data_IF_016667685605
#
_entry.id   IF_016667685605
#
_cell.length_a   1.000
_cell.length_b   1.000
_cell.length_c   1.000
_cell.angle_alpha   90.00
_cell.angle_beta   90.00
_cell.angle_gamma   90.00
#
_symmetry.space_group_name_H-M   'P 1'
#
loop_
_entity.id
_entity.type
_entity.pdbx_description
1 polymer ?
#
# COMPACT_ATOMS: atom_id res chain seq x y z
N UNK A 1 2.88 25.75 -0.82
CA UNK A 1 4.56 26.06 -0.46
C UNK A 1 5.35 25.72 -1.71
N UNK A 2 6.07 26.42 -2.02
CA UNK A 2 6.98 25.77 -3.16
C UNK A 2 8.33 25.27 -2.19
N UNK A 3 8.16 23.97 -2.18
CA UNK A 3 9.48 23.13 -1.73
C UNK A 3 10.76 23.28 -2.61
N UNK A 4 10.46 23.65 -3.56
CA UNK A 4 12.53 23.46 -4.69
C UNK A 4 12.06 22.49 -5.13
N UNK A 5 11.92 21.69 -4.68
CA UNK A 5 12.23 20.16 -5.33
C UNK A 5 11.20 19.67 -6.95
N UNK A 6 10.39 20.61 -7.05
CA UNK A 6 9.88 20.93 -8.64
C UNK A 6 10.51 20.17 -9.65
N UNK A 7 11.59 21.40 -9.67
CA UNK A 7 12.09 21.17 -11.02
C UNK A 7 12.97 19.89 -11.06
N UNK A 8 13.93 19.64 -9.63
CA UNK A 8 14.82 18.32 -9.77
C UNK A 8 13.60 17.10 -10.21
N UNK A 9 12.77 16.93 -9.63
CA UNK A 9 11.37 16.01 -9.53
C UNK A 9 11.75 15.62 -11.31
N UNK A 10 10.57 16.84 -12.00
CA UNK A 10 10.42 17.14 -13.47
C UNK A 10 11.63 16.96 -14.38
N UNK A 11 13.23 16.51 -13.88
CA UNK A 11 14.28 16.55 -14.44
C UNK A 11 14.43 15.33 -14.75
N UNK A 12 14.01 14.00 -13.37
CA UNK A 12 13.79 12.89 -13.28
C UNK A 12 12.35 12.25 -14.25
N UNK A 13 11.32 13.16 -14.60
CA UNK A 13 10.01 12.49 -15.31
C UNK A 13 9.25 12.30 -14.39
N UNK A 14 9.41 12.85 -13.03
CA UNK A 14 8.29 13.10 -11.41
C UNK A 14 7.75 13.83 -11.35
N UNK A 15 6.42 13.94 -11.53
CA UNK A 15 5.36 15.09 -10.94
C UNK A 15 4.89 14.83 -9.94
N UNK A 16 4.77 15.54 -8.59
CA UNK A 16 4.09 15.86 -6.96
C UNK A 16 2.56 16.54 -7.56
N UNK A 17 1.59 15.68 -7.62
CA UNK A 17 0.90 17.10 -7.98
C UNK A 17 -0.06 17.85 -6.40
N UNK A 18 -0.82 18.90 -7.03
CA UNK A 18 -1.31 19.12 -6.03
C UNK A 18 -2.83 18.37 -5.09
N UNK A 19 -2.63 18.71 -4.13
CA UNK A 19 -3.63 17.57 -3.22
C UNK A 19 -3.52 16.56 -2.01
N UNK A 20 -4.43 16.32 -1.53
CA UNK A 20 -3.93 15.05 -0.50
C UNK A 20 -5.20 14.01 -1.12
N UNK A 21 -4.53 12.74 -1.50
CA UNK A 21 -5.19 11.37 -1.80
C UNK A 21 -6.31 11.24 -0.53
N UNK A 22 -7.57 11.45 -0.86
CA UNK A 22 -8.62 10.79 -0.26
C UNK A 22 -8.58 9.23 -0.75
N UNK A 23 -8.83 7.96 0.62
CA UNK A 23 -9.59 6.48 0.20
C UNK A 23 -10.29 5.86 1.06
N UNK A 24 -11.25 5.52 0.58
CA UNK A 24 -12.57 4.65 1.15
C UNK A 24 -11.69 3.38 1.31
N UNK A 25 -10.74 3.25 0.93
CA UNK A 25 -9.66 2.07 1.75
C UNK A 25 -8.96 2.50 2.74
N UNK A 26 -8.86 3.00 3.99
CA UNK A 26 -8.46 3.77 5.10
C UNK A 26 -8.33 3.11 6.36
N UNK A 27 -7.49 3.49 7.37
CA UNK A 27 -7.70 3.63 8.83
C UNK A 27 -8.87 3.73 9.20
N UNK A 28 -9.14 3.03 10.60
CA UNK A 28 -10.00 3.74 11.36
C UNK A 28 -9.18 4.24 12.78
N UNK A 29 -9.86 5.18 13.21
CA UNK A 29 -9.43 5.74 13.98
C UNK A 29 -10.22 6.32 15.26
N UNK A 30 -10.22 6.57 16.40
CA UNK A 30 -10.68 6.63 17.68
C UNK A 30 -10.42 8.11 17.91
N UNK A 31 -11.47 8.71 17.93
CA UNK A 31 -11.70 10.18 18.28
C UNK A 31 -12.22 10.44 19.56
N UNK A 32 -12.15 11.06 20.76
CA UNK A 32 -12.95 11.59 21.83
C UNK A 32 -13.70 12.59 21.63
N UNK A 33 -14.61 12.58 21.82
CA UNK A 33 -15.81 14.02 21.50
C UNK A 33 -16.17 14.18 23.16
N UNK A 34 -16.05 15.30 23.72
CA UNK A 34 -16.26 15.46 25.11
C UNK A 34 -17.88 16.06 24.83
N UNK A 35 -18.87 15.40 25.71
CA UNK A 35 -20.36 15.69 25.95
C UNK A 35 -20.58 16.93 26.80
N UNK A 36 -21.92 17.63 26.66
CA UNK A 36 -22.07 18.62 27.65
C UNK A 36 -21.98 18.51 29.24
N UNK A 37 -22.00 17.07 28.97
CA UNK A 37 -22.09 16.11 30.53
C UNK A 37 -21.09 16.34 31.02
N UNK A 38 -19.71 16.77 30.25
CA UNK A 38 -18.44 16.19 30.64
C UNK A 38 -17.71 15.14 30.66
N UNK A 39 -18.70 13.84 30.26
CA UNK A 39 -17.69 12.56 30.03
C UNK A 39 -17.21 13.42 28.63
N UNK A 40 -16.40 12.48 27.97
CA UNK A 40 -15.74 11.89 26.93
C UNK A 40 -15.88 10.71 26.79
N UNK A 41 -16.74 10.84 25.32
CA UNK A 41 -17.74 9.29 23.97
C UNK A 41 -16.14 9.35 23.15
N UNK A 42 -15.88 8.11 23.24
CA UNK A 42 -15.05 7.47 21.95
C UNK A 42 -15.96 6.90 20.99
N UNK A 43 -15.73 7.44 19.97
CA UNK A 43 -16.21 7.40 18.59
C UNK A 43 -15.36 6.62 17.61
N UNK A 44 -15.16 5.57 16.57
CA UNK A 44 -14.81 5.27 16.10
C UNK A 44 -15.51 5.55 14.32
N UNK A 45 -14.17 6.24 13.61
CA UNK A 45 -14.45 7.03 12.58
C UNK A 45 -13.39 6.33 11.20
N UNK A 46 -13.43 6.44 10.12
CA UNK A 46 -12.95 6.26 9.01
C UNK A 46 -12.36 7.46 8.85
N UNK A 47 -11.00 7.40 8.47
CA UNK A 47 -10.33 8.67 8.10
C UNK A 47 -9.47 8.31 6.69
N UNK A 48 -10.17 8.67 5.86
CA UNK A 48 -9.77 8.79 4.18
C UNK A 48 -8.45 9.33 3.75
N UNK A 49 -7.72 10.19 4.66
CA UNK A 49 -6.72 10.94 4.32
C UNK A 49 -4.92 10.04 4.39
N UNK A 50 -5.64 8.56 5.46
CA UNK A 50 -5.06 7.70 5.60
C UNK A 50 -5.16 7.12 5.06
N UNK A 51 -4.78 6.40 3.57
CA UNK A 51 -4.90 5.29 2.80
C UNK A 51 -4.32 3.96 3.46
N UNK A 52 -5.15 2.93 3.57
CA UNK A 52 -4.10 1.72 4.09
C UNK A 52 -4.77 1.08 2.27
N UNK A 53 -3.07 0.91 1.55
CA UNK A 53 -3.16 0.35 0.65
C UNK A 53 -2.98 -0.97 0.94
N UNK A 54 -3.89 -2.02 0.21
CA UNK A 54 -3.64 -3.48 0.04
C UNK A 54 -3.25 -3.98 -1.55
N UNK A 55 -2.99 -4.95 -1.71
CA UNK A 55 -2.90 -5.49 -3.06
C UNK A 55 -1.23 -4.61 -3.72
N UNK A 56 -0.06 -4.55 -2.91
CA UNK A 56 0.94 -4.17 -2.89
C UNK A 56 1.45 -5.17 -3.93
N UNK A 57 2.87 -5.07 -4.90
CA UNK A 57 3.27 -6.11 -5.59
C UNK A 57 4.03 -7.28 -5.21
N UNK A 58 3.59 -8.14 -5.22
CA UNK A 58 4.52 -9.19 -4.02
C UNK A 58 6.06 -9.67 -4.99
N UNK A 59 6.36 -9.59 -5.86
CA UNK A 59 6.87 -9.47 -6.19
C UNK A 59 8.43 -8.79 -6.26
N UNK A 60 7.80 -7.51 -5.96
CA UNK A 60 8.86 -6.01 -5.83
C UNK A 60 9.41 -6.28 -4.39
N UNK A 61 11.00 -6.28 -4.00
CA UNK A 61 11.70 -6.74 -2.86
C UNK A 61 11.12 -5.16 -1.44
N UNK A 62 10.64 -4.19 -2.10
CA UNK A 62 10.04 -3.40 -0.84
C UNK A 62 8.58 -3.83 -0.35
N UNK A 63 7.67 -4.27 -1.40
CA UNK A 63 6.49 -4.35 -0.84
C UNK A 63 6.14 -5.83 -0.71
N UNK A 64 7.01 -6.75 -0.77
CA UNK A 64 7.05 -8.38 -0.80
C UNK A 64 6.54 -8.78 0.61
N UNK A 65 5.46 -9.83 0.71
CA UNK A 65 4.85 -10.38 2.23
C UNK A 65 4.36 -8.97 2.91
N UNK A 66 3.99 -8.54 2.43
CA UNK A 66 3.29 -6.75 2.72
C UNK A 66 2.13 -6.96 2.27
N UNK A 67 0.74 -6.98 3.61
CA UNK A 67 -0.31 -6.99 3.38
C UNK A 67 -1.04 -5.73 3.20
N UNK A 68 -1.02 -5.04 3.59
CA UNK A 68 -1.29 -3.61 3.80
C UNK A 68 -0.28 -2.77 4.18
N UNK A 69 0.06 -1.07 3.94
CA UNK A 69 0.09 -0.49 4.74
C UNK A 69 -0.22 0.94 4.28
N UNK A 70 -0.34 1.94 5.57
CA UNK A 70 -0.31 3.19 5.56
C UNK A 70 0.61 4.53 5.37
N UNK A 71 -0.40 5.07 4.62
CA UNK A 71 0.68 6.46 3.64
C UNK A 71 -0.44 7.55 4.30
N UNK A 72 -0.19 7.83 5.41
CA UNK A 72 -0.93 9.51 5.59
C UNK A 72 -0.75 10.72 5.13
N UNK A 73 -2.00 10.97 4.11
CA UNK A 73 -1.52 12.66 3.95
C UNK A 73 -0.57 12.86 2.46
N UNK A 74 -0.83 12.05 1.98
CA UNK A 74 -0.44 11.95 0.26
C UNK A 74 -0.82 12.64 -0.76
N UNK A 75 0.25 13.12 -1.29
CA UNK A 75 -0.39 14.20 -2.63
C UNK A 75 -0.18 12.99 -3.63
N UNK A 76 -0.87 13.15 -4.90
CA UNK A 76 -0.83 12.08 -6.20
C UNK A 76 0.80 12.58 -6.93
N UNK A 77 0.98 11.75 -6.89
CA UNK A 77 2.80 11.03 -7.91
C UNK A 77 2.33 10.39 -9.01
N UNK A 78 3.25 11.45 -10.50
CA UNK A 78 2.73 10.82 -11.54
C UNK A 78 4.51 10.65 -11.99
N UNK A 79 4.60 9.54 -12.95
CA UNK A 79 5.48 9.20 -13.17
C UNK A 79 5.38 9.20 -15.00
N UNK A 80 6.68 10.47 -15.92
CA UNK A 80 6.00 10.87 -17.16
C UNK A 80 7.88 10.84 -17.44
N UNK A 81 8.13 9.26 -18.08
CA UNK A 81 9.68 8.68 -18.82
C UNK A 81 9.66 9.15 -20.19
N UNK A 82 10.11 9.69 -20.94
CA UNK A 82 10.09 9.34 -22.67
C UNK A 82 10.87 8.25 -22.76
N UNK A 83 10.01 7.92 -24.06
CA UNK A 83 9.93 6.90 -24.64
C UNK A 83 11.07 5.78 -24.83
N UNK A 84 12.33 6.75 -24.81
CA UNK A 84 13.72 6.31 -25.33
C UNK A 84 14.79 6.57 -23.90
N UNK A 85 14.09 6.69 -22.67
CA UNK A 85 15.10 6.58 -21.54
C UNK A 85 15.55 5.23 -20.93
N UNK A 86 16.55 5.28 -20.50
CA UNK A 86 17.40 3.61 -19.91
C UNK A 86 16.89 3.65 -18.53
N UNK A 87 16.82 4.85 -17.92
CA UNK A 87 15.92 5.05 -16.33
C UNK A 87 14.21 4.02 -16.81
N UNK A 88 14.88 3.06 -15.84
CA UNK A 88 13.06 2.43 -15.57
C UNK A 88 12.61 2.71 -14.00
N UNK A 89 11.06 3.01 -14.34
CA UNK A 89 9.98 3.95 -13.32
C UNK A 89 9.13 2.88 -13.36
N UNK A 90 8.61 3.03 -12.35
CA UNK A 90 7.92 2.03 -11.97
C UNK A 90 6.85 2.70 -10.50
N UNK A 91 5.45 2.38 -10.79
CA UNK A 91 4.86 2.66 -9.67
C UNK A 91 4.51 2.15 -8.76
N UNK A 92 5.18 2.14 -7.46
CA UNK A 92 4.68 0.95 -6.61
C UNK A 92 4.00 1.01 -5.59
N UNK A 93 3.06 1.87 -5.10
CA UNK A 93 1.95 2.30 -4.41
C UNK A 93 1.27 3.09 -5.13
N UNK A 94 0.02 2.40 -5.14
CA UNK A 94 -1.25 2.81 -5.63
C UNK A 94 -2.22 3.03 -4.51
N UNK A 95 -3.17 4.29 -4.74
CA UNK A 95 -4.69 4.03 -3.76
C UNK A 95 -5.83 3.08 -4.47
N UNK A 96 -6.74 2.63 -4.01
CA UNK A 96 -7.98 2.37 -4.38
C UNK A 96 -8.50 2.75 -5.62
N UNK A 97 -9.57 2.12 -6.24
CA UNK A 97 -10.48 2.74 -7.11
C UNK A 97 -11.07 3.77 -6.92
N UNK A 98 -11.50 3.75 -5.71
CA UNK A 98 -12.37 4.61 -4.55
C UNK A 98 -11.72 5.39 -4.11
N UNK A 99 -10.56 5.97 -4.57
CA UNK A 99 -9.94 7.17 -4.24
C UNK A 99 -10.49 8.43 -5.27
N UNK A 100 -9.89 9.90 -4.48
CA UNK A 100 -10.13 11.50 -4.66
C UNK A 100 -8.91 12.11 -3.91
N UNK A 101 -9.12 12.72 -4.85
CA UNK A 101 -7.80 14.08 -4.47
C UNK A 101 -8.85 15.47 -3.74
N UNK A 102 -8.53 15.88 -2.55
CA UNK A 102 -9.02 17.08 -2.34
C UNK A 102 -7.85 17.74 -2.93
N UNK A 103 -8.30 19.01 -2.80
CA UNK A 103 -7.59 20.16 -3.18
C UNK A 103 -8.36 21.56 -1.76
N UNK A 104 -7.01 22.21 -1.86
CA UNK A 104 -6.58 23.42 -0.81
C UNK A 104 -8.52 24.02 -1.14
N UNK A 105 -8.76 24.27 0.08
CA UNK A 105 -8.39 24.27 1.24
C UNK A 105 -9.00 23.08 1.94
N UNK A 106 -7.80 22.07 3.00
CA UNK A 106 -8.08 20.93 3.25
C UNK A 106 -8.67 21.33 4.56
N UNK A 107 -9.64 19.88 4.72
CA UNK A 107 -10.26 19.43 5.67
C UNK A 107 -9.90 18.48 6.67
N UNK A 108 -9.08 18.37 7.38
CA UNK A 108 -8.34 17.07 8.06
C UNK A 108 -9.19 16.70 9.43
N UNK A 109 -10.51 17.79 9.38
CA UNK A 109 -11.19 17.49 10.68
C UNK A 109 -11.79 15.89 10.52
N UNK A 110 -11.52 14.74 11.46
CA UNK A 110 -11.36 13.47 11.37
C UNK A 110 -13.42 13.55 11.63
N UNK A 111 -13.77 14.36 12.09
CA UNK A 111 -15.66 14.18 12.35
C UNK A 111 -16.66 14.78 10.81
N UNK A 112 -15.49 15.30 9.96
CA UNK A 112 -16.39 16.25 8.58
C UNK A 112 -17.24 14.65 7.85
N UNK A 113 -18.08 15.46 7.37
CA UNK A 113 -18.76 14.72 6.97
C UNK A 113 -18.38 14.60 5.16
N UNK A 114 -17.84 13.24 4.92
CA UNK A 114 -17.56 13.42 2.93
C UNK A 114 -18.47 13.45 2.34
N UNK A 115 -18.92 14.07 1.38
CA UNK A 115 -20.08 14.09 0.42
C UNK A 115 -19.12 13.81 -1.26
N UNK A 116 -19.66 12.65 -2.04
CA UNK A 116 -19.21 12.53 -2.80
C UNK A 116 -19.44 13.47 -4.12
N UNK A 117 -20.30 14.18 -4.10
CA UNK A 117 -20.45 15.29 -4.72
C UNK A 117 -19.24 16.46 -4.60
N UNK A 118 -18.39 16.71 -3.71
CA UNK A 118 -17.19 17.54 -3.04
C UNK A 118 -16.04 16.68 -3.61
N UNK A 119 -16.07 15.43 -4.17
CA UNK A 119 -15.01 14.57 -4.25
C UNK A 119 -14.05 14.14 -5.87
N UNK A 120 -15.36 14.76 -6.68
CA UNK A 120 -14.97 14.85 -8.05
C UNK A 120 -15.07 13.16 -8.68
N UNK A 121 -14.29 12.89 -9.70
CA UNK A 121 -14.32 11.40 -10.60
C UNK A 121 -13.25 10.25 -9.40
N UNK A 122 -13.85 9.40 -9.41
CA UNK A 122 -13.05 8.29 -8.30
C UNK A 122 -11.87 7.65 -9.08
N UNK A 123 -10.79 7.89 -8.65
CA UNK A 123 -9.54 7.21 -9.81
C UNK A 123 -8.83 6.15 -9.10
N UNK A 124 -8.05 5.41 -8.83
CA UNK A 124 -6.93 5.05 -7.94
C UNK A 124 -5.59 5.96 -8.69
N UNK A 125 -5.51 6.59 -7.58
CA UNK A 125 -4.22 8.05 -7.87
C UNK A 125 -2.40 6.38 -7.10
N UNK A 126 -1.76 6.87 -7.83
CA UNK A 126 -0.73 6.97 -7.63
C UNK A 126 0.41 7.77 -6.83
N UNK A 127 0.98 6.48 -5.19
CA UNK A 127 1.27 7.33 -4.11
C UNK A 127 2.89 7.53 -3.85
N UNK A 128 3.34 6.70 -4.73
CA UNK A 128 4.76 6.54 -4.86
C UNK A 128 5.61 5.74 -6.34
N UNK A 129 6.16 6.23 -6.34
CA UNK A 129 7.14 5.56 -7.66
C UNK A 129 8.91 5.84 -7.43
N UNK A 130 9.11 4.73 -8.09
CA UNK A 130 10.53 4.10 -8.04
C UNK A 130 11.29 4.51 -9.60
N UNK A 131 12.30 4.89 -9.34
CA UNK A 131 13.27 5.00 -10.55
C UNK A 131 14.99 4.32 -10.00
N UNK A 132 15.31 3.46 -11.67
CA UNK A 132 16.47 3.01 -11.50
C UNK A 132 17.28 3.24 -12.78
N UNK A 133 18.48 3.46 -12.51
CA UNK A 133 19.34 3.43 -13.86
C UNK A 133 19.91 4.56 -13.82
N UNK A 134 20.85 4.61 -14.99
CA UNK A 134 21.77 6.16 -15.26
C UNK A 134 21.29 7.44 -15.08
N UNK A 135 20.88 7.74 -13.59
CA UNK A 135 20.16 8.79 -13.60
C UNK A 135 21.36 10.48 -13.56
N UNK A 136 20.36 11.31 -13.64
CA UNK A 136 21.96 12.34 -13.86
C UNK A 136 21.50 13.00 -12.59
N UNK A 137 22.94 13.25 -11.90
CA UNK A 137 23.42 13.70 -10.95
C UNK A 137 22.89 15.38 -10.90
N UNK A 138 22.06 16.13 -10.08
CA UNK A 138 21.64 17.36 -9.40
C UNK A 138 22.53 18.02 -9.11
N UNK A 139 23.39 17.62 -9.03
CA UNK A 139 24.93 18.43 -8.28
C UNK A 139 25.75 18.60 -9.27
N UNK A 140 25.50 18.68 -10.33
CA UNK A 140 26.06 19.00 -11.61
C UNK A 140 25.77 20.36 -12.16
N UNK A 141 24.71 20.66 -11.46
CA UNK A 141 24.42 22.04 -12.10
C UNK A 141 24.94 23.23 -11.09
N UNK A 142 25.54 22.43 -9.87
CA UNK A 142 25.94 23.53 -8.37
C UNK A 142 27.21 24.71 -9.13
N UNK A 143 26.77 25.46 -8.94
CA UNK A 143 27.97 26.26 -9.76
C UNK A 143 29.55 26.39 -8.65
N UNK A 144 30.60 26.51 -9.04
CA UNK A 144 31.86 25.77 -8.25
C UNK A 144 32.57 26.75 -7.75
N UNK A 145 31.79 27.88 -7.03
CA UNK A 145 32.07 28.54 -5.66
C UNK A 145 31.44 27.91 -4.64
N UNK A 146 30.96 26.54 -4.77
CA UNK A 146 30.59 26.20 -3.83
C UNK A 146 31.15 25.25 -2.83
N UNK A 147 32.28 24.61 -3.96
CA UNK A 147 32.39 23.14 -3.96
C UNK A 147 33.85 22.63 -3.93
N UNK A 148 34.22 22.12 -2.87
CA UNK A 148 35.73 21.95 -2.66
C UNK A 148 36.23 21.26 -3.80
N UNK A 149 35.81 20.30 -4.31
CA UNK A 149 35.87 19.31 -4.87
C UNK A 149 35.48 19.53 -6.09
N UNK A 150 36.51 19.04 -7.57
CA UNK A 150 35.81 19.26 -9.03
C UNK A 150 34.09 17.81 -9.28
N UNK A 151 33.29 18.39 -9.88
CA UNK A 151 31.97 17.27 -9.48
C UNK A 151 32.35 16.32 -10.05
N UNK A 152 32.57 15.07 -9.93
CA UNK A 152 32.87 14.13 -10.36
C UNK A 152 31.29 13.58 -10.96
N UNK A 153 31.39 14.28 -12.22
CA UNK A 153 30.27 14.42 -13.20
C UNK A 153 30.43 12.81 -13.94
N UNK A 154 29.80 11.53 -12.92
CA UNK A 154 29.55 10.14 -13.92
C UNK A 154 28.55 9.89 -12.73
N UNK A 155 27.43 9.67 -12.55
CA UNK A 155 26.40 9.03 -12.34
C UNK A 155 26.51 7.85 -13.63
N UNK A 156 27.96 7.02 -13.58
CA UNK A 156 27.52 5.98 -14.08
C UNK A 156 27.18 4.41 -13.42
N UNK A 157 27.28 4.98 -12.03
CA UNK A 157 26.43 3.75 -11.04
C UNK A 157 25.41 3.75 -11.65
N UNK A 158 24.42 2.95 -12.05
CA UNK A 158 22.84 2.71 -11.60
C UNK A 158 22.03 2.91 -10.26
N UNK A 159 21.69 4.06 -10.32
CA UNK A 159 21.36 4.68 -9.20
C UNK A 159 19.46 4.24 -8.83
N UNK A 160 19.54 4.32 -7.68
CA UNK A 160 18.05 3.83 -7.34
C UNK A 160 17.38 5.16 -6.62
N UNK A 161 16.08 5.41 -7.13
CA UNK A 161 15.42 6.79 -6.38
C UNK A 161 13.76 6.72 -6.40
N UNK A 162 13.75 6.85 -5.01
CA UNK A 162 11.97 6.83 -4.50
C UNK A 162 11.65 7.85 -4.25
N UNK A 163 9.98 7.95 -4.71
CA UNK A 163 9.66 9.71 -5.04
C UNK A 163 8.39 9.14 -4.24
N UNK A 164 8.01 9.84 -2.85
CA UNK A 164 6.91 9.76 -2.28
C UNK A 164 5.64 11.08 -2.19
N UNK A 165 4.81 10.92 -2.40
CA UNK A 165 3.95 11.86 -2.57
C UNK A 165 3.82 12.40 -0.79
N UNK A 166 4.28 12.13 0.03
CA UNK A 166 4.26 12.49 1.42
C UNK A 166 5.36 11.60 2.10
N UNK A 167 5.89 12.31 3.31
CA UNK A 167 6.77 12.07 4.24
C UNK A 167 6.26 11.13 5.61
N UNK A 168 5.11 11.55 6.26
CA UNK A 168 4.36 11.08 7.11
C UNK A 168 4.27 9.62 7.65
N UNK A 169 4.51 8.69 6.45
CA UNK A 169 4.71 7.47 6.24
C UNK A 169 6.16 6.88 6.93
N UNK A 170 7.01 7.81 7.12
CA UNK A 170 8.27 7.43 8.05
C UNK A 170 8.17 7.58 9.19
N UNK A 171 7.34 8.52 9.71
CA UNK A 171 7.09 9.30 10.90
C UNK A 171 6.78 8.05 12.31
N UNK A 172 7.24 8.39 12.95
CA UNK A 172 7.27 7.27 14.44
C UNK A 172 5.58 7.93 14.98
N UNK A 173 5.04 9.12 14.95
CA UNK A 173 3.80 9.24 15.06
C UNK A 173 2.81 8.47 14.67
N UNK A 174 2.98 7.81 13.97
CA UNK A 174 1.86 6.90 13.12
C UNK A 174 2.56 5.66 13.31
N UNK A 175 3.72 4.89 13.89
CA UNK A 175 3.87 3.76 13.86
C UNK A 175 2.90 3.01 15.13
N UNK A 176 2.18 3.72 16.03
CA UNK A 176 1.38 2.86 16.82
C UNK A 176 0.17 2.46 16.39
N UNK A 177 -0.38 3.30 14.90
CA UNK A 177 -1.34 3.01 13.96
C UNK A 177 -1.54 1.92 12.95
N UNK A 178 -0.07 1.59 12.43
CA UNK A 178 0.13 1.46 11.45
C UNK A 178 0.97 0.11 11.36
N UNK A 179 1.18 -0.58 12.77
CA UNK A 179 1.70 -1.95 12.99
C UNK A 179 2.91 -2.27 12.26
N UNK A 180 2.90 -3.80 12.30
CA UNK A 180 3.80 -4.75 11.66
C UNK A 180 4.20 -4.78 10.67
N UNK A 181 2.95 -4.21 9.12
CA UNK A 181 3.68 -3.97 8.04
C UNK A 181 4.68 -2.90 7.70
N UNK A 182 3.55 -1.61 8.18
CA UNK A 182 4.84 -0.41 8.14
C UNK A 182 6.50 -0.56 8.48
N UNK A 183 6.73 -1.14 9.62
CA UNK A 183 7.67 -1.48 10.46
C UNK A 183 8.77 -2.21 8.99
N UNK A 184 7.95 -3.50 8.50
CA UNK A 184 8.87 -3.89 7.49
C UNK A 184 9.00 -3.24 6.34
N UNK A 185 8.22 -2.48 5.88
CA UNK A 185 7.98 -1.84 4.76
C UNK A 185 9.20 -0.42 4.80
N UNK A 186 9.04 -0.27 5.86
CA UNK A 186 10.24 1.13 6.08
C UNK A 186 11.96 0.07 5.54
N UNK A 187 11.77 -1.08 6.58
CA UNK A 187 13.28 -2.04 6.70
C UNK A 187 13.27 -2.33 5.49
N UNK A 188 12.03 -2.87 4.49
CA UNK A 188 12.28 -3.19 3.14
C UNK A 188 13.02 -1.42 2.20
N UNK A 189 12.40 -0.57 2.64
CA UNK A 189 12.97 0.27 1.95
C UNK A 189 14.27 0.99 1.91
N UNK A 190 14.63 0.79 3.79
CA UNK A 190 16.54 1.19 3.88
C UNK A 190 17.10 -0.07 2.89
N UNK A 191 16.80 -1.45 3.04
CA UNK A 191 17.60 -1.99 2.50
C UNK A 191 17.48 -2.06 0.95
N UNK A 192 16.68 -1.66 0.00
CA UNK A 192 16.22 -1.49 -1.28
C UNK A 192 17.02 -0.28 -1.48
N UNK A 193 17.23 1.01 -0.68
CA UNK A 193 17.97 2.21 -1.09
C UNK A 193 19.81 2.18 -0.22
N UNK A 194 19.80 1.00 0.30
CA UNK A 194 21.10 0.68 0.59
C UNK A 194 22.06 0.02 0.43
N UNK A 195 21.74 -1.17 0.03
CA UNK A 195 22.08 -2.76 -0.62
C UNK A 195 21.95 -2.86 -2.10
N UNK A 196 23.21 -3.60 -2.62
CA UNK A 196 23.48 -3.83 -3.72
C UNK A 196 22.61 -4.83 -3.96
N UNK A 197 22.36 -5.15 -5.32
CA UNK A 197 21.09 -6.12 -5.87
C UNK A 197 21.56 -7.58 -5.44
N UNK A 198 22.74 -8.01 -5.35
CA UNK A 198 23.05 -9.83 -5.06
C UNK A 198 22.89 -9.12 -3.23
N UNK A 199 22.58 -8.16 -2.54
CA UNK A 199 22.63 -8.64 -1.10
C UNK A 199 21.13 -8.61 -0.65
N UNK A 200 20.02 -7.73 -1.68
CA UNK A 200 18.49 -7.87 -1.64
C UNK A 200 18.04 -9.32 -2.21
N UNK A 201 19.14 -9.85 -2.95
CA UNK A 201 18.64 -10.94 -3.88
C UNK A 201 18.63 -12.13 -2.75
N UNK A 202 19.29 -12.39 -0.97
CA UNK A 202 19.79 -13.01 -0.63
C UNK A 202 18.53 -13.15 0.82
N UNK A 203 18.53 -11.53 1.15
CA UNK A 203 17.16 -11.62 1.93
C UNK A 203 15.97 -11.70 1.47
N UNK A 204 15.46 -12.00 0.13
CA UNK A 204 14.13 -12.03 -0.24
C UNK A 204 13.57 -13.61 -0.28
N UNK A 205 14.69 -14.47 0.38
CA UNK A 205 15.03 -15.62 0.08
C UNK A 205 13.90 -16.03 1.81
N UNK A 206 13.97 -15.55 2.47
CA UNK A 206 13.33 -15.93 3.76
C UNK A 206 12.06 -15.88 4.31
N UNK A 207 11.33 -14.26 3.75
CA UNK A 207 10.01 -14.09 4.19
C UNK A 207 9.11 -14.21 2.97
N UNK A 208 8.39 -15.39 2.60
CA UNK A 208 7.41 -15.60 2.04
C UNK A 208 6.25 -15.88 2.94
N UNK A 209 5.35 -15.24 3.62
CA UNK A 209 3.63 -15.53 3.83
C UNK A 209 3.27 -14.15 2.58
N UNK A 210 2.80 -14.86 1.47
CA UNK A 210 2.80 -13.51 0.39
C UNK A 210 0.98 -13.67 0.93
N UNK A 211 0.23 -12.49 0.96
CA UNK A 211 -0.95 -11.96 1.20
C UNK A 211 -1.65 -12.79 0.53
N UNK A 212 -2.82 -13.15 0.79
CA UNK A 212 -4.20 -14.02 -0.07
C UNK A 212 -5.22 -12.71 -1.08
N UNK A 213 -4.98 -13.11 -2.63
CA UNK A 213 -5.81 -11.71 -2.94
C UNK A 213 -6.87 -11.67 -2.84
N UNK A 214 -7.11 -10.28 -3.19
CA UNK A 214 -8.53 -10.00 -2.99
C UNK A 214 -9.70 -10.14 -4.04
N UNK A 215 -10.36 -11.50 -3.49
CA UNK A 215 -11.21 -11.77 -4.38
C UNK A 215 -12.64 -10.98 -4.04
N UNK A 216 -13.42 -10.79 -5.18
CA UNK A 216 -15.07 -10.31 -4.98
C UNK A 216 -15.66 -10.54 -3.90
N UNK A 217 -16.25 -9.91 -3.26
CA UNK A 217 -17.45 -10.15 -2.46
C UNK A 217 -18.21 -11.16 -2.48
N UNK A 218 -18.44 -11.92 -3.57
CA UNK A 218 -19.72 -12.37 -4.03
C UNK A 218 -18.70 -14.10 -3.91
N UNK A 219 -17.65 -14.02 -4.42
CA UNK A 219 -16.72 -15.19 -4.49
C UNK A 219 -16.49 -15.76 -3.18
N UNK A 220 -16.04 -14.26 -2.76
CA UNK A 220 -15.45 -14.84 -1.19
C UNK A 220 -16.70 -15.38 -0.21
N UNK A 221 -17.94 -14.86 -0.68
CA UNK A 221 -19.13 -15.95 0.28
C UNK A 221 -19.67 -17.38 -0.14
N UNK A 222 -19.23 -17.26 -1.62
CA UNK A 222 -19.84 -19.11 -2.06
C UNK A 222 -18.46 -20.21 -1.60
N UNK A 223 -17.52 -19.62 -1.41
CA UNK A 223 -16.22 -20.15 -1.01
C UNK A 223 -16.56 -20.51 0.56
N UNK A 224 -16.73 -19.45 1.01
CA UNK A 224 -16.63 -19.17 3.07
C UNK A 224 -18.04 -20.52 3.31
N UNK A 225 -19.48 -20.15 2.20
CA UNK A 225 -20.28 -20.88 2.32
C UNK A 225 -20.18 -22.53 2.09
N UNK A 226 -19.89 -22.85 0.93
CA UNK A 226 -19.35 -24.29 0.33
C UNK A 226 -18.39 -24.98 1.52
N UNK A 227 -17.20 -24.50 2.06
CA UNK A 227 -16.22 -24.91 3.16
C UNK A 227 -17.47 -25.18 4.10
N UNK A 228 -17.91 -24.11 4.45
CA UNK A 228 -18.71 -24.23 5.95
C UNK A 228 -19.78 -25.23 5.97
N UNK A 229 -20.65 -25.50 4.64
CA UNK A 229 -21.43 -26.84 4.71
C UNK A 229 -20.51 -28.40 3.62
N UNK A 230 -20.42 -28.08 3.25
CA UNK A 230 -19.62 -29.34 2.15
C UNK A 230 -19.34 -30.02 3.45
N UNK A 231 -18.40 -30.39 4.43
CA UNK A 231 -18.14 -30.85 5.65
C UNK A 231 -19.24 -31.79 6.15
N UNK A 232 -20.02 -30.92 6.63
CA UNK A 232 -21.21 -31.75 7.80
C UNK A 232 -22.19 -32.27 6.66
N UNK A 233 -22.64 -31.92 5.52
CA UNK A 233 -22.83 -32.86 4.56
C UNK A 233 -22.19 -33.68 4.48
N UNK A 234 -21.07 -33.82 3.73
CA UNK A 234 -20.27 -34.87 3.92
C UNK A 234 -20.05 -36.23 4.56
N UNK A 235 -19.80 -35.97 5.87
CA UNK A 235 -20.42 -36.71 7.06
C UNK A 235 -21.49 -37.33 7.32
N UNK A 236 -22.55 -36.19 7.38
CA UNK A 236 -24.06 -37.06 7.26
C UNK A 236 -23.81 -38.23 5.54
N UNK A 237 -23.64 -38.03 5.25
CA UNK A 237 -23.74 -38.85 3.68
C UNK A 237 -22.79 -40.03 4.07
N UNK A 238 -21.43 -39.89 4.97
CA UNK A 238 -20.83 -40.82 4.97
C UNK A 238 -21.74 -42.06 6.43
N UNK A 239 -22.02 -40.79 7.34
CA UNK A 239 -22.98 -41.53 8.09
C UNK A 239 -23.99 -42.45 7.26
N UNK A 240 -25.08 -42.08 6.53
CA UNK A 240 -25.64 -42.56 6.10
C UNK A 240 -25.85 -43.92 5.00
N UNK A 241 -24.32 -43.98 4.63
CA UNK A 241 -24.34 -44.81 3.50
C UNK A 241 -23.52 -46.44 4.57
N UNK A 242 -23.21 -45.81 5.38
CA UNK A 242 -22.30 -46.49 6.69
C UNK A 242 -23.88 -47.20 7.04
N UNK A 243 -24.53 -46.51 7.88
CA UNK A 243 -25.83 -47.01 8.21
C UNK A 243 -26.53 -47.75 7.20
N UNK A 244 -26.47 -47.13 5.95
CA UNK A 244 -27.75 -48.33 4.86
C UNK A 244 -27.05 -49.80 4.72
N UNK A 245 -25.54 -49.56 4.60
CA UNK A 245 -24.98 -50.63 4.18
C UNK A 245 -24.88 -51.80 5.72
N UNK A 246 -24.52 -51.14 7.15
CA UNK A 246 -24.54 -52.34 7.65
C UNK A 246 -26.43 -52.98 8.40
N UNK A 247 -26.80 -52.05 8.10
CA UNK A 247 -28.57 -52.22 8.00
C UNK A 247 -28.91 -53.59 6.77
N UNK A 248 -28.43 -53.39 5.52
CA UNK A 248 -28.23 -54.76 4.43
C UNK A 248 -27.55 -56.01 4.91
N UNK A 249 -26.98 -55.46 5.64
CA UNK A 249 -25.66 -56.66 6.50
C UNK A 249 -26.73 -57.17 7.70
N UNK A 250 -26.93 -56.82 8.25
CA UNK A 250 -28.19 -57.37 9.84
C UNK A 250 -29.40 -58.55 8.72
N UNK A 251 -29.88 -57.90 7.45
CA UNK A 251 -30.84 -58.58 7.11
C UNK A 251 -30.42 -60.04 6.21
N UNK A 252 -29.28 -59.82 5.85
CA UNK A 252 -28.57 -61.31 5.17
C UNK A 252 -28.49 -62.26 5.58
N UNK A 253 -28.10 -62.25 7.69
CA UNK A 253 -27.98 -63.03 8.40
C UNK A 253 -29.07 -63.69 9.23
N UNK A 254 -30.39 -63.60 8.75
CA UNK A 254 -31.56 -63.93 9.24
C UNK A 254 -31.93 -65.25 8.47
N UNK A 255 -31.35 -66.17 8.86
CA UNK A 255 -31.69 -67.77 7.89
C UNK A 255 -31.82 -68.80 9.07
#
# INVERSE_FOLDING_TARGET
>A
MKHGLEGLLKSYGVEVGDGLVLDAQCIMMTVGQQQASGQVVLHQVQYPLIPLVQGLDPKHPLTRGLEKVAFPYMSPVRLSLPDKTAVKGDVLVRSSQKSWVQKPPYNINPLQQWSVESLGEAAAQPLMVTLQGPLKSASAAVPDNLSAEPPEAQAAVSARVLVAGGASFVSDRYERLMGRSQQAFLLNLFDWLLLDDGLLAVRSRGLSAAPLDDISDGARQVIKYFNMAALPVGFAGLGLVRWRLRERRRNKVSL
#
